data_IF_298289645603
#
_entry.id   IF_298289645603
#
_cell.length_a   1.000
_cell.length_b   1.000
_cell.length_c   1.000
_cell.angle_alpha   90.00
_cell.angle_beta   90.00
_cell.angle_gamma   90.00
#
_symmetry.space_group_name_H-M   'P 1'
#
loop_
_entity.id
_entity.type
_entity.pdbx_description
1 polymer ?
#
# COMPACT_ATOMS: atom_id res chain seq x y z
N UNK A 1 -25.16 -11.43 2.94
CA UNK A 1 -25.62 -11.06 4.61
C UNK A 1 -26.57 -10.43 5.05
N UNK A 2 -27.38 -9.95 3.86
CA UNK A 2 -28.68 -9.35 4.35
C UNK A 2 -28.91 -7.81 4.17
N UNK A 3 -27.81 -7.44 4.37
CA UNK A 3 -27.91 -5.72 4.65
C UNK A 3 -27.35 -5.50 3.38
N UNK A 4 -28.27 -4.28 3.03
CA UNK A 4 -27.61 -2.90 1.55
C UNK A 4 -26.97 -1.69 2.11
N UNK A 5 -26.25 -2.13 1.16
CA UNK A 5 -25.26 -1.01 0.81
C UNK A 5 -24.62 -0.48 -0.03
N UNK A 6 -24.09 0.48 0.18
CA UNK A 6 -24.32 1.54 -0.94
C UNK A 6 -22.38 1.70 -0.85
N UNK A 7 -21.94 2.33 -2.26
CA UNK A 7 -20.40 2.39 -1.98
C UNK A 7 -20.42 4.18 -2.47
N UNK A 8 -19.85 4.92 -1.80
CA UNK A 8 -19.67 6.51 -2.36
C UNK A 8 -18.19 6.89 -2.11
N UNK A 9 -17.67 7.71 -3.46
CA UNK A 9 -16.32 8.15 -3.32
C UNK A 9 -16.35 9.72 -4.02
N UNK A 10 -15.21 10.36 -3.77
CA UNK A 10 -14.84 11.52 -4.73
C UNK A 10 -14.22 11.21 -6.16
N UNK A 11 -13.54 10.46 -6.00
CA UNK A 11 -13.12 10.16 -7.61
C UNK A 11 -13.32 8.34 -7.70
N UNK A 12 -13.67 8.51 -8.68
CA UNK A 12 -14.38 6.87 -9.11
C UNK A 12 -13.24 6.07 -10.15
N UNK A 13 -12.63 5.18 -10.61
CA UNK A 13 -11.74 4.83 -11.23
C UNK A 13 -12.38 4.09 -12.43
N UNK A 14 -12.16 4.16 -13.75
CA UNK A 14 -12.99 3.57 -14.78
C UNK A 14 -13.55 2.16 -14.26
N UNK A 15 -13.06 1.35 -13.87
CA UNK A 15 -13.12 0.61 -14.22
C UNK A 15 -14.67 -0.14 -12.49
N UNK A 16 -14.47 0.84 -11.79
CA UNK A 16 -15.31 1.15 -11.10
C UNK A 16 -17.03 1.68 -11.25
N UNK A 17 -17.23 2.40 -12.80
CA UNK A 17 -18.06 3.24 -12.78
C UNK A 17 -19.37 1.99 -13.08
N UNK A 18 -20.63 2.07 -12.12
CA UNK A 18 -21.64 1.47 -11.59
C UNK A 18 -21.70 0.79 -10.31
N UNK A 19 -20.57 0.19 -9.50
CA UNK A 19 -20.56 0.52 -8.85
C UNK A 19 -20.29 0.75 -7.44
N UNK A 20 -19.84 2.15 -7.81
CA UNK A 20 -19.45 3.41 -6.97
C UNK A 20 -20.12 4.72 -7.24
N UNK A 21 -20.70 5.55 -6.25
CA UNK A 21 -21.67 6.29 -6.72
C UNK A 21 -20.96 7.58 -6.21
N UNK A 22 -20.87 8.74 -6.58
CA UNK A 22 -20.46 9.37 -6.38
C UNK A 22 -21.15 10.54 -4.62
N UNK A 23 -20.36 10.59 -4.18
CA UNK A 23 -20.23 11.31 -2.92
C UNK A 23 -20.88 12.47 -2.67
N UNK A 24 -21.75 13.52 -3.76
CA UNK A 24 -22.22 14.64 -3.66
C UNK A 24 -24.04 13.66 -3.89
N UNK A 25 -24.54 12.52 -4.35
CA UNK A 25 -25.24 12.01 -3.97
C UNK A 25 -26.30 12.10 -2.78
N UNK A 26 -27.72 12.38 -3.03
CA UNK A 26 -28.22 12.65 -1.62
C UNK A 26 -28.24 11.80 -0.72
N UNK A 27 -28.42 10.03 -1.55
CA UNK A 27 -28.49 8.47 -0.54
C UNK A 27 -27.43 8.31 0.46
N UNK A 28 -25.66 9.41 0.10
CA UNK A 28 -24.77 9.39 0.57
C UNK A 28 -24.91 9.58 2.00
N UNK A 29 -26.38 10.37 2.72
CA UNK A 29 -26.75 10.51 3.86
C UNK A 29 -27.77 9.87 4.46
N UNK A 30 -27.93 8.84 3.88
CA UNK A 30 -29.74 8.07 4.90
C UNK A 30 -29.27 6.76 4.67
N UNK A 31 -27.91 6.13 4.95
CA UNK A 31 -28.35 4.95 5.71
C UNK A 31 -27.97 5.09 7.01
N UNK A 32 -28.21 3.97 8.14
CA UNK A 32 -28.37 4.12 9.09
C UNK A 32 -27.49 3.65 9.72
N UNK A 33 -26.12 3.85 9.04
CA UNK A 33 -24.56 3.27 9.36
C UNK A 33 -23.97 4.25 8.06
N UNK A 34 -22.75 4.78 8.86
CA UNK A 34 -21.50 5.20 7.83
C UNK A 34 -20.31 4.50 7.85
N UNK A 35 -19.45 4.12 7.44
CA UNK A 35 -18.25 3.37 7.68
C UNK A 35 -17.47 4.27 6.50
N UNK A 36 -16.78 4.89 7.13
CA UNK A 36 -15.91 6.27 6.39
C UNK A 36 -14.15 5.81 6.57
N UNK A 37 -13.72 5.49 5.07
CA UNK A 37 -12.72 4.99 4.59
C UNK A 37 -11.53 6.02 4.75
N UNK A 38 -11.06 6.34 5.75
CA UNK A 38 -9.57 7.31 5.66
C UNK A 38 -8.54 7.20 5.22
N UNK A 39 -7.87 7.52 4.19
CA UNK A 39 -6.56 7.66 3.89
C UNK A 39 -5.91 8.81 3.60
N UNK A 40 -6.87 9.89 2.95
CA UNK A 40 -6.12 11.36 2.93
C UNK A 40 -7.16 12.13 2.97
N UNK A 41 -6.97 13.84 3.14
CA UNK A 41 -7.66 14.67 3.57
C UNK A 41 -8.65 14.54 2.43
N UNK A 42 -9.90 15.06 2.87
CA UNK A 42 -10.95 15.23 1.59
C UNK A 42 -12.21 16.25 2.41
N UNK A 43 -13.09 16.98 1.22
CA UNK A 43 -14.45 17.71 2.12
C UNK A 43 -15.02 16.58 2.57
N UNK A 44 -15.49 14.94 2.60
CA UNK A 44 -16.15 13.73 3.44
C UNK A 44 -15.87 14.14 4.38
N UNK A 45 -14.67 14.28 5.29
CA UNK A 45 -14.30 14.35 6.50
C UNK A 45 -15.33 15.22 7.41
N UNK A 46 -15.47 16.72 7.04
CA UNK A 46 -16.16 17.96 7.33
C UNK A 46 -17.86 17.41 7.21
N UNK A 47 -18.18 16.79 6.26
CA UNK A 47 -19.72 15.89 5.99
C UNK A 47 -20.11 14.32 7.23
N UNK A 48 -18.83 14.03 7.00
CA UNK A 48 -18.96 12.61 8.23
C UNK A 48 -19.03 13.41 9.48
N UNK A 49 -18.69 14.05 10.04
CA UNK A 49 -17.88 14.81 11.67
C UNK A 49 -19.77 15.48 11.58
N UNK A 50 -20.72 15.75 10.24
CA UNK A 50 -22.37 16.24 10.86
C UNK A 50 -23.51 15.27 11.04
N UNK A 51 -22.60 13.56 11.23
CA UNK A 51 -23.64 12.54 11.33
C UNK A 51 -23.94 12.85 12.66
N UNK A 52 -25.37 12.05 13.17
CA UNK A 52 -25.29 12.25 14.47
C UNK A 52 -25.34 10.88 15.29
N UNK A 53 -25.04 9.64 14.19
CA UNK A 53 -24.89 8.46 14.92
C UNK A 53 -24.18 7.66 13.83
N UNK A 54 -24.39 6.33 13.98
CA UNK A 54 -23.83 5.32 13.24
C UNK A 54 -22.43 5.70 12.32
N UNK A 55 -21.62 6.38 13.36
CA UNK A 55 -20.27 6.88 12.43
C UNK A 55 -18.92 5.64 12.51
N UNK A 56 -19.10 5.20 12.01
CA UNK A 56 -17.99 3.91 11.95
C UNK A 56 -16.87 4.72 11.20
N UNK A 57 -14.99 5.10 11.86
CA UNK A 57 -14.56 5.56 11.16
C UNK A 57 -13.49 4.05 10.70
N UNK A 58 -12.83 3.78 9.85
CA UNK A 58 -11.69 2.92 8.76
C UNK A 58 -10.90 4.16 8.57
N UNK A 59 -9.56 3.35 9.34
CA UNK A 59 -8.32 4.46 9.25
C UNK A 59 -7.38 3.18 8.31
N UNK A 60 -6.75 3.95 6.92
CA UNK A 60 -6.15 2.93 6.76
C UNK A 60 -4.59 3.75 6.28
N UNK A 61 -4.55 4.45 7.73
CA UNK A 61 -2.97 4.86 7.71
C UNK A 61 -2.92 5.79 7.23
N UNK A 62 -2.08 7.15 7.49
CA UNK A 62 -1.47 8.56 6.61
C UNK A 62 0.45 8.69 6.68
N UNK A 63 1.03 8.09 5.88
CA UNK A 63 2.18 8.17 6.45
C UNK A 63 2.76 9.41 6.49
N UNK A 64 3.88 9.37 7.62
CA UNK A 64 4.14 10.66 8.63
C UNK A 64 4.90 11.56 6.92
N UNK A 65 4.47 12.46 7.07
CA UNK A 65 5.10 13.81 5.55
C UNK A 65 6.14 13.85 5.83
N UNK A 66 7.39 13.69 6.76
CA UNK A 66 8.78 13.91 6.61
C UNK A 66 9.37 12.71 5.83
N UNK A 67 8.59 11.51 5.17
CA UNK A 67 9.44 10.79 4.47
C UNK A 67 9.31 11.68 2.99
N UNK A 68 8.34 12.83 2.83
CA UNK A 68 8.19 13.33 1.84
C UNK A 68 8.49 14.64 1.17
N UNK A 69 9.36 15.23 2.12
CA UNK A 69 9.91 16.52 2.49
C UNK A 69 11.01 16.66 1.58
N UNK A 70 11.82 15.92 1.28
CA UNK A 70 12.61 16.04 0.21
C UNK A 70 12.77 16.08 -1.26
N UNK A 71 11.28 15.05 -1.64
CA UNK A 71 10.79 14.66 -2.71
C UNK A 71 9.88 14.93 -3.34
N UNK A 72 8.92 15.55 -2.71
CA UNK A 72 7.36 15.91 -3.18
C UNK A 72 6.80 17.00 -2.41
N UNK A 73 6.53 18.40 -2.58
CA UNK A 73 6.11 19.16 -1.46
C UNK A 73 4.69 18.98 -1.36
N UNK A 74 3.73 18.85 -2.89
CA UNK A 74 2.32 18.47 -2.34
C UNK A 74 2.05 17.41 -1.78
N UNK A 75 2.56 15.92 -1.68
CA UNK A 75 2.13 15.18 -1.11
C UNK A 75 2.49 15.19 0.40
N UNK A 76 3.45 16.11 0.87
CA UNK A 76 4.32 16.68 2.21
C UNK A 76 3.18 17.10 2.77
N UNK A 77 2.34 18.16 1.90
CA UNK A 77 1.39 19.31 2.46
C UNK A 77 0.40 18.02 2.57
N UNK A 78 -0.28 17.07 1.55
CA UNK A 78 -1.55 16.32 1.83
C UNK A 78 -1.04 15.65 3.17
N UNK A 79 -0.23 14.78 3.38
CA UNK A 79 -0.02 13.80 4.21
C UNK A 79 -0.02 15.08 5.58
N UNK A 80 1.00 16.05 5.65
CA UNK A 80 0.52 16.91 7.09
C UNK A 80 -0.87 16.97 6.79
N UNK A 81 -1.62 18.05 6.43
CA UNK A 81 -3.22 18.07 6.47
C UNK A 81 -3.81 16.35 6.72
N UNK A 82 -3.06 15.57 5.85
CA UNK A 82 -4.15 14.45 6.47
C UNK A 82 -4.32 13.84 7.69
N UNK A 83 -3.36 14.12 8.70
CA UNK A 83 -2.83 13.55 9.90
C UNK A 83 -3.95 15.33 10.83
N UNK A 84 -3.50 16.42 10.54
CA UNK A 84 -4.69 17.15 11.72
C UNK A 84 -5.81 16.84 11.17
N UNK A 85 -6.23 16.60 9.97
CA UNK A 85 -7.91 15.85 8.87
C UNK A 85 -8.54 14.62 9.83
N UNK A 86 -7.68 13.94 9.90
CA UNK A 86 -8.08 12.70 11.07
C UNK A 86 -7.86 13.19 12.59
N UNK A 87 -7.44 13.97 12.97
CA UNK A 87 -7.26 14.39 14.35
C UNK A 87 -9.15 15.32 14.57
N UNK A 88 -9.18 16.32 13.50
CA UNK A 88 -10.79 16.47 13.54
C UNK A 88 -11.75 15.61 13.64
N UNK A 89 -11.71 14.45 13.44
CA UNK A 89 -12.75 13.39 13.59
C UNK A 89 -12.82 13.13 15.17
N UNK A 90 -11.82 13.23 16.20
CA UNK A 90 -11.79 13.16 17.44
C UNK A 90 -13.28 13.54 18.21
N UNK A 91 -14.01 12.57 19.13
CA UNK A 91 -15.15 12.67 19.55
C UNK A 91 -16.68 12.45 18.23
N UNK A 92 -16.19 12.84 17.09
CA UNK A 92 -17.15 12.61 15.77
C UNK A 92 -17.30 11.53 15.29
N UNK A 93 -16.69 10.43 15.95
CA UNK A 93 -16.84 9.20 15.74
C UNK A 93 -17.43 8.56 16.70
N UNK A 94 -18.54 6.93 16.45
CA UNK A 94 -18.91 6.02 17.40
C UNK A 94 -18.00 4.67 17.76
N UNK A 95 -16.84 4.26 16.53
CA UNK A 95 -15.80 3.49 16.79
C UNK A 95 -15.32 4.15 15.85
N UNK A 96 -13.65 4.02 16.23
CA UNK A 96 -12.52 4.67 15.26
C UNK A 96 -12.07 2.58 14.73
N UNK A 97 -11.88 2.71 14.00
CA UNK A 97 -11.02 1.08 13.41
C UNK A 97 -9.47 1.50 12.65
N UNK A 98 -8.61 0.44 12.96
CA UNK A 98 -7.20 0.70 12.27
C UNK A 98 -7.59 -0.65 11.45
N UNK A 99 -6.58 -0.80 10.72
CA UNK A 99 -6.24 -2.16 9.95
C UNK A 99 -5.40 -2.93 10.21
N UNK A 100 -5.20 -2.53 11.48
CA UNK A 100 -4.05 -2.88 12.69
C UNK A 100 -3.62 -2.37 13.69
N UNK A 101 -3.29 -3.60 14.95
CA UNK A 101 -2.36 -2.96 16.24
C UNK A 101 -1.82 -1.45 15.83
N UNK A 102 -1.31 -1.67 15.02
CA UNK A 102 -0.54 -0.21 14.74
C UNK A 102 -1.23 0.76 14.54
N UNK A 103 -2.33 0.78 13.80
CA UNK A 103 -2.54 1.71 13.32
C UNK A 103 -3.75 2.20 14.69
N UNK A 104 -4.63 1.19 15.26
CA UNK A 104 -5.21 1.24 16.00
C UNK A 104 -4.28 2.24 17.49
N UNK A 105 -3.03 2.12 17.62
CA UNK A 105 -2.71 2.85 18.47
C UNK A 105 -2.50 4.33 18.41
N UNK A 106 -2.25 4.13 17.12
CA UNK A 106 -2.26 5.68 16.79
C UNK A 106 -3.56 6.48 17.05
N UNK A 107 -4.51 5.61 16.44
CA UNK A 107 -5.85 6.64 16.82
C UNK A 107 -6.16 6.66 18.33
N UNK A 108 -5.42 5.73 19.22
CA UNK A 108 -5.78 6.08 20.67
C UNK A 108 -4.75 7.65 20.77
N UNK A 109 -3.89 7.47 20.61
CA UNK A 109 -2.66 8.46 20.92
C UNK A 109 -3.27 9.55 19.86
N UNK A 110 -4.13 9.83 19.17
CA UNK A 110 -4.50 10.79 18.35
C UNK A 110 -5.84 11.80 19.98
N UNK A 111 -6.31 10.56 20.95
CA UNK A 111 -6.99 10.74 21.75
C UNK A 111 -8.67 10.05 21.06
N UNK A 112 -8.55 9.37 20.28
CA UNK A 112 -10.13 8.67 20.43
C UNK A 112 -10.33 7.83 20.97
N UNK A 113 -11.28 7.62 21.65
CA UNK A 113 -11.67 6.67 23.04
C UNK A 113 -12.02 5.34 23.01
N UNK A 114 -12.88 5.46 21.84
CA UNK A 114 -13.48 3.79 21.20
C UNK A 114 -13.02 3.20 20.00
N UNK A 115 -12.06 2.57 20.08
CA UNK A 115 -11.11 2.03 19.05
C UNK A 115 -10.64 0.15 18.79
N UNK A 116 -10.70 -0.08 17.37
CA UNK A 116 -10.70 -1.44 17.60
C UNK A 116 -9.24 -1.63 16.22
N UNK A 117 -9.67 -3.01 16.15
CA UNK A 117 -8.66 -3.33 14.87
C UNK A 117 -9.47 -3.77 13.68
N UNK A 118 -9.86 -3.57 12.50
CA UNK A 118 -10.31 -4.17 11.60
C UNK A 118 -10.29 -4.48 10.39
N UNK A 119 -9.12 -5.38 10.11
CA UNK A 119 -8.29 -5.74 9.23
C UNK A 119 -8.68 -5.73 7.87
N UNK A 120 -7.76 -5.68 6.56
CA UNK A 120 -8.53 -5.30 5.66
C UNK A 120 -8.70 -6.76 5.34
N UNK A 121 -9.79 -7.08 4.11
CA UNK A 121 -10.39 -8.60 3.65
C UNK A 121 -9.32 -8.41 2.66
N UNK A 122 -8.36 -9.38 2.37
CA UNK A 122 -7.25 -10.00 1.74
C UNK A 122 -7.75 -11.04 1.04
N UNK A 123 -8.15 -11.09 -0.33
CA UNK A 123 -8.34 -12.00 -1.11
C UNK A 123 -7.28 -12.56 -1.59
N UNK A 124 -6.37 -13.67 -1.13
CA UNK A 124 -5.28 -14.56 -1.12
C UNK A 124 -4.81 -15.22 -2.70
N UNK A 125 -6.56 -15.66 -3.01
CA UNK A 125 -6.84 -16.69 -3.70
C UNK A 125 -6.56 -16.04 -5.35
N UNK A 126 -6.78 -15.03 -5.81
CA UNK A 126 -5.97 -14.15 -6.88
C UNK A 126 -4.73 -14.47 -6.87
N UNK A 127 -3.87 -14.65 -6.35
CA UNK A 127 -2.03 -14.98 -6.12
C UNK A 127 -2.05 -16.82 -6.25
N UNK A 128 -2.93 -16.98 -5.38
CA UNK A 128 -2.31 -18.91 -5.27
C UNK A 128 -3.04 -19.71 -6.44
N UNK A 129 -4.16 -19.14 -6.78
CA UNK A 129 -5.60 -19.89 -8.08
C UNK A 129 -5.24 -18.67 -9.70
N UNK A 130 -4.18 -18.18 -9.46
CA UNK A 130 -4.12 -17.32 -10.80
C UNK A 130 -3.00 -18.36 -11.40
N UNK A 131 -3.57 -18.02 -13.05
CA UNK A 131 -3.37 -19.16 -14.18
C UNK A 131 -2.19 -18.96 -14.40
N UNK A 132 -0.80 -19.79 -14.70
CA UNK A 132 0.40 -19.88 -14.80
C UNK A 132 0.78 -19.20 -16.26
N UNK A 133 1.77 -18.36 -16.21
CA UNK A 133 2.46 -17.68 -17.02
C UNK A 133 4.20 -18.10 -17.42
N UNK A 134 3.86 -19.34 -18.65
CA UNK A 134 4.93 -20.26 -18.29
C UNK A 134 6.22 -19.35 -19.63
N UNK A 135 5.87 -17.97 -20.06
CA UNK A 135 6.97 -17.78 -20.81
C UNK A 135 8.00 -16.40 -19.91
N UNK A 136 7.02 -16.01 -18.57
CA UNK A 136 7.44 -15.26 -17.51
C UNK A 136 7.93 -16.21 -16.57
N UNK A 137 7.38 -17.66 -16.16
CA UNK A 137 7.82 -18.10 -15.34
C UNK A 137 9.64 -18.34 -16.23
N UNK A 138 9.92 -18.89 -17.48
CA UNK A 138 10.68 -19.24 -17.56
C UNK A 138 11.99 -17.90 -17.96
N UNK A 139 11.46 -16.71 -17.80
CA UNK A 139 12.48 -15.64 -17.51
C UNK A 139 12.71 -15.64 -15.92
N UNK A 140 11.83 -16.31 -15.37
CA UNK A 140 11.91 -15.77 -13.52
C UNK A 140 13.05 -16.73 -13.10
N UNK A 141 13.12 -18.08 -14.24
CA UNK A 141 13.87 -19.30 -12.88
C UNK A 141 14.64 -19.72 -14.13
N UNK A 142 15.39 -18.94 -14.30
CA UNK A 142 17.14 -18.77 -14.97
C UNK A 142 17.61 -19.86 -14.00
N UNK A 143 18.56 -20.56 -14.17
CA UNK A 143 19.48 -21.72 -13.53
C UNK A 143 20.46 -20.62 -12.44
N UNK A 144 20.54 -21.21 -11.92
CA UNK A 144 21.51 -20.36 -10.37
C UNK A 144 21.15 -18.73 -9.79
N UNK A 145 19.65 -18.19 -10.63
CA UNK A 145 19.39 -16.82 -10.00
C UNK A 145 18.23 -16.81 -8.91
N UNK A 146 18.69 -16.29 -8.19
CA UNK A 146 17.49 -16.49 -6.64
C UNK A 146 16.96 -14.74 -7.21
N UNK A 147 15.40 -15.04 -6.49
CA UNK A 147 14.63 -13.90 -6.86
C UNK A 147 14.22 -13.25 -5.74
N UNK A 148 14.40 -11.74 -5.38
CA UNK A 148 14.25 -11.49 -4.40
C UNK A 148 13.10 -10.40 -4.29
N UNK A 149 11.72 -10.54 -3.84
CA UNK A 149 10.88 -9.83 -4.24
C UNK A 149 10.07 -8.50 -3.22
N UNK A 150 9.95 -7.41 -3.67
CA UNK A 150 9.22 -6.50 -2.89
C UNK A 150 7.93 -6.00 -4.22
N UNK A 151 6.58 -6.13 -3.52
CA UNK A 151 5.62 -5.81 -4.19
C UNK A 151 5.18 -4.46 -3.15
N UNK A 152 5.04 -3.37 -3.97
CA UNK A 152 4.25 -1.92 -3.51
C UNK A 152 4.96 -1.21 -4.54
N UNK A 153 4.49 0.67 -3.83
CA UNK A 153 4.64 1.69 -4.88
C UNK A 153 5.81 1.73 -4.60
N UNK A 154 7.05 2.28 -5.16
CA UNK A 154 8.09 2.77 -4.82
C UNK A 154 8.37 4.38 -4.77
N UNK A 155 7.87 4.79 -3.35
CA UNK A 155 7.66 5.66 -2.22
C UNK A 155 8.78 5.89 -1.41
N UNK A 156 9.67 7.33 -0.68
CA UNK A 156 10.51 7.33 0.35
C UNK A 156 9.87 6.30 1.37
N UNK A 157 9.00 6.29 1.90
CA UNK A 157 9.32 5.62 3.21
C UNK A 157 8.67 4.10 2.97
N UNK A 158 8.83 3.71 1.85
CA UNK A 158 9.42 1.77 1.28
C UNK A 158 10.94 1.55 1.74
N UNK A 159 11.81 2.66 1.61
CA UNK A 159 13.42 2.67 1.63
C UNK A 159 13.70 1.57 0.40
N UNK A 160 13.40 1.88 -0.44
CA UNK A 160 13.49 0.94 -1.89
C UNK A 160 15.33 1.07 -1.75
N UNK A 161 15.98 2.58 -1.09
CA UNK A 161 17.29 2.46 -1.35
C UNK A 161 18.22 1.68 -0.26
N UNK A 162 17.25 0.87 0.75
CA UNK A 162 17.82 0.06 1.47
C UNK A 162 17.60 -1.52 1.07
N UNK A 163 17.32 -1.73 -0.07
CA UNK A 163 17.46 -2.93 -0.75
C UNK A 163 18.12 -2.86 -1.48
N UNK A 164 18.79 -1.92 -2.35
CA UNK A 164 19.89 -1.23 -3.00
C UNK A 164 21.04 -1.66 -2.08
N UNK A 165 20.78 -1.36 -0.99
CA UNK A 165 22.20 -1.27 0.59
C UNK A 165 22.83 -2.98 0.37
N UNK A 166 21.37 -3.33 0.50
CA UNK A 166 20.95 -5.00 0.94
C UNK A 166 21.32 -5.62 -0.59
N UNK A 167 21.57 -5.57 -1.41
CA UNK A 167 21.75 -5.92 -2.84
C UNK A 167 23.62 -5.65 -2.83
N UNK A 168 23.86 -4.44 -2.38
CA UNK A 168 25.22 -4.05 -2.86
C UNK A 168 26.41 -5.12 -1.61
N UNK A 169 25.35 -5.35 -0.31
CA UNK A 169 26.38 -6.36 0.92
C UNK A 169 26.20 -7.79 -0.07
N UNK A 170 24.67 -8.14 -0.35
CA UNK A 170 24.63 -9.71 -0.99
C UNK A 170 25.69 -9.70 -1.75
N UNK A 171 25.83 -8.96 -3.03
CA UNK A 171 26.98 -9.24 -3.97
C UNK A 171 28.19 -9.57 -3.26
N UNK A 172 28.33 -8.29 -2.66
CA UNK A 172 30.38 -8.61 -1.71
C UNK A 172 30.32 -10.04 -1.25
N UNK A 173 29.25 -10.35 -0.46
CA UNK A 173 29.79 -11.44 0.39
C UNK A 173 29.33 -13.27 0.36
N UNK A 174 28.03 -12.68 -0.53
CA UNK A 174 27.38 -13.65 -0.27
C UNK A 174 27.09 -14.48 -2.00
N UNK A 175 26.42 -14.10 -2.55
CA UNK A 175 25.87 -14.56 -3.88
C UNK A 175 26.22 -12.92 -5.27
N UNK A 176 26.60 -13.43 -6.19
CA UNK A 176 26.18 -12.59 -7.38
C UNK A 176 25.18 -12.75 -8.28
N UNK A 177 24.84 -14.20 -8.26
CA UNK A 177 23.77 -14.30 -8.43
C UNK A 177 22.25 -14.30 -8.12
N UNK A 178 21.90 -13.08 -7.98
CA UNK A 178 20.67 -12.41 -7.66
C UNK A 178 20.23 -11.43 -8.50
N UNK A 179 18.69 -11.12 -7.88
CA UNK A 179 17.95 -10.34 -9.11
C UNK A 179 16.81 -9.94 -7.98
N UNK A 180 16.52 -8.37 -7.65
CA UNK A 180 15.49 -7.60 -7.18
C UNK A 180 14.46 -7.61 -8.09
N UNK A 181 13.16 -7.94 -8.10
CA UNK A 181 12.25 -7.85 -8.54
C UNK A 181 11.22 -6.76 -7.85
N UNK A 182 11.12 -5.26 -8.16
CA UNK A 182 10.11 -4.45 -7.32
C UNK A 182 8.81 -4.54 -8.42
N UNK A 183 7.56 -4.61 -7.47
CA UNK A 183 6.42 -4.63 -8.56
C UNK A 183 5.51 -3.68 -7.74
N UNK A 184 5.16 -2.99 -9.05
CA UNK A 184 4.37 -1.68 -8.45
C UNK A 184 4.46 -0.28 -9.29
N UNK A 185 3.67 0.85 -8.91
CA UNK A 185 3.65 2.14 -9.51
C UNK A 185 5.02 2.72 -9.10
N UNK A 186 6.15 3.16 -9.68
CA UNK A 186 7.30 4.17 -9.91
C UNK A 186 7.26 5.40 -9.93
N UNK A 187 5.74 6.21 -10.63
CA UNK A 187 5.75 7.70 -10.61
C UNK A 187 4.84 8.33 -9.27
N UNK A 188 4.57 7.65 -8.47
CA UNK A 188 4.11 8.38 -7.11
C UNK A 188 4.73 9.63 -6.67
N UNK A 189 6.31 9.09 -6.86
CA UNK A 189 7.07 10.08 -6.19
C UNK A 189 8.19 9.85 -7.22
N UNK A 190 8.61 10.76 -8.47
CA UNK A 190 8.95 10.96 -9.52
C UNK A 190 10.65 10.81 -9.07
N UNK A 191 11.03 12.36 -8.34
CA UNK A 191 12.48 12.49 -7.53
C UNK A 191 12.86 11.33 -6.88
N UNK A 192 11.77 10.95 -5.86
CA UNK A 192 12.10 9.48 -5.30
C UNK A 192 13.35 8.28 -6.41
N UNK A 193 11.96 8.35 -7.48
CA UNK A 193 12.39 7.00 -8.11
C UNK A 193 13.86 7.41 -8.65
N UNK A 194 13.63 8.68 -9.63
CA UNK A 194 15.21 9.28 -9.98
C UNK A 194 16.38 9.13 -8.90
N UNK A 195 16.45 9.51 -7.30
CA UNK A 195 17.58 9.17 -6.74
C UNK A 195 17.81 7.91 -6.54
N UNK A 196 16.60 6.80 -6.67
CA UNK A 196 17.21 5.22 -6.88
C UNK A 196 17.68 4.94 -7.66
N UNK A 197 16.80 5.28 -9.30
CA UNK A 197 18.24 4.83 -10.29
C UNK A 197 19.88 5.80 -10.12
N UNK A 198 19.70 6.82 -9.80
CA UNK A 198 20.97 7.07 -9.55
C UNK A 198 21.92 6.54 -8.80
N UNK A 199 21.24 6.02 -7.67
CA UNK A 199 22.04 5.33 -6.64
C UNK A 199 22.23 3.96 -7.10
N UNK A 200 21.50 3.01 -8.02
CA UNK A 200 22.25 1.92 -8.92
C UNK A 200 23.38 2.07 -9.87
N UNK A 201 23.12 3.75 -10.21
CA UNK A 201 24.85 3.71 -11.32
C UNK A 201 26.02 3.88 -10.42
N UNK A 202 25.66 4.76 -9.23
CA UNK A 202 26.87 5.47 -8.24
C UNK A 202 27.29 3.95 -8.09
N UNK A 203 26.32 2.68 -7.70
CA UNK A 203 26.97 1.09 -7.07
C UNK A 203 27.62 0.45 -7.89
N UNK A 204 26.94 0.84 -9.47
CA UNK A 204 27.59 0.28 -10.90
C UNK A 204 27.11 -1.17 -11.11
N UNK A 205 25.79 -1.06 -10.39
CA UNK A 205 24.80 -2.03 -10.23
C UNK A 205 24.79 -2.85 -11.64
N UNK A 206 25.17 -4.09 -11.56
CA UNK A 206 24.68 -5.30 -13.27
C UNK A 206 23.38 -4.70 -13.85
N UNK A 207 23.44 -4.66 -15.24
CA UNK A 207 22.08 -4.27 -15.46
C UNK A 207 21.06 -5.69 -15.54
N UNK A 208 19.99 -5.82 -15.35
CA UNK A 208 19.27 -7.15 -15.28
C UNK A 208 19.19 -7.41 -13.83
N UNK A 209 19.87 -7.15 -13.04
CA UNK A 209 19.82 -6.84 -11.37
C UNK A 209 18.66 -6.64 -10.58
N UNK A 210 17.77 -5.36 -11.37
CA UNK A 210 16.77 -4.67 -10.37
C UNK A 210 15.80 -4.67 -11.93
N UNK A 211 14.56 -4.85 -11.71
CA UNK A 211 13.66 -5.17 -12.64
C UNK A 211 12.63 -4.48 -11.82
N UNK A 212 11.88 -3.28 -12.41
CA UNK A 212 11.51 -2.45 -11.92
C UNK A 212 9.91 -2.64 -13.21
N UNK A 213 8.96 -3.44 -12.54
CA UNK A 213 7.78 -4.02 -13.77
C UNK A 213 6.81 -2.61 -13.79
N UNK A 214 6.91 -1.80 -12.89
CA UNK A 214 5.73 -1.11 -12.76
C UNK A 214 4.39 -1.84 -12.65
N UNK A 215 3.24 -1.61 -12.24
CA UNK A 215 1.62 -1.96 -12.46
C UNK A 215 1.50 -3.23 -13.34
N UNK A 216 1.58 -4.44 -12.79
CA UNK A 216 1.28 -5.62 -13.30
C UNK A 216 -0.27 -6.33 -12.80
N UNK A 217 -0.76 -7.03 -14.27
CA UNK A 217 -1.99 -8.02 -13.87
C UNK A 217 -1.89 -8.59 -12.98
N UNK A 218 -2.91 -9.03 -11.72
CA UNK A 218 -2.55 -10.25 -11.04
C UNK A 218 -1.96 -11.82 -11.41
N UNK A 219 -2.46 -12.32 -12.79
CA UNK A 219 -1.62 -13.11 -13.25
C UNK A 219 -0.04 -13.41 -13.44
N UNK A 220 0.78 -12.19 -13.52
CA UNK A 220 1.48 -11.66 -13.45
C UNK A 220 2.14 -11.23 -12.63
N UNK A 221 1.82 -10.69 -11.15
CA UNK A 221 1.64 -10.80 -9.52
C UNK A 221 1.77 -12.43 -9.18
N UNK A 222 1.16 -13.15 -9.97
CA UNK A 222 1.38 -14.21 -9.17
C UNK A 222 2.30 -15.06 -9.52
N UNK A 223 2.93 -15.22 -10.47
CA UNK A 223 4.11 -15.23 -11.42
C UNK A 223 5.58 -15.10 -10.31
N UNK A 224 5.41 -13.32 -10.24
CA UNK A 224 6.41 -13.32 -9.50
C UNK A 224 6.59 -13.81 -7.88
N UNK A 225 5.38 -13.74 -7.37
CA UNK A 225 5.58 -14.61 -5.86
C UNK A 225 5.71 -16.57 -5.94
N UNK A 226 5.47 -16.43 -7.11
CA UNK A 226 5.71 -17.98 -7.04
C UNK A 226 6.74 -18.66 -7.90
N UNK A 227 7.77 -17.79 -8.38
CA UNK A 227 9.08 -17.40 -8.54
C UNK A 227 10.04 -17.03 -7.61
N UNK A 228 9.34 -16.20 -6.65
CA UNK A 228 10.27 -15.58 -5.71
C UNK A 228 10.78 -16.78 -4.64
N UNK A 229 12.01 -16.37 -4.14
CA UNK A 229 12.93 -17.35 -3.01
C UNK A 229 12.55 -16.87 -1.95
N UNK A 230 12.51 -15.19 -1.76
CA UNK A 230 12.09 -14.32 -0.71
C UNK A 230 11.23 -13.23 -0.88
N UNK A 231 10.33 -12.58 0.06
CA UNK A 231 9.65 -12.06 0.11
C UNK A 231 10.58 -10.49 0.81
N UNK A 232 10.87 -9.62 0.43
CA UNK A 232 11.49 -8.31 1.24
C UNK A 232 10.92 -7.28 1.41
N UNK A 233 10.30 -6.83 2.15
CA UNK A 233 10.16 -5.05 3.19
C UNK A 233 11.16 -4.89 3.98
N UNK A 234 11.29 -3.32 3.57
CA UNK A 234 12.37 -2.59 4.45
C UNK A 234 11.73 -1.34 4.63
N UNK A 235 10.65 -1.37 4.52
CA UNK A 235 9.83 -0.24 4.67
C UNK A 235 9.86 0.03 6.15
N UNK A 236 10.00 1.36 6.56
CA UNK A 236 9.88 2.24 7.57
C UNK A 236 8.70 2.60 8.04
N UNK A 237 7.61 2.60 7.33
CA UNK A 237 6.32 2.99 7.43
C UNK A 237 5.34 2.02 6.52
N UNK A 238 4.48 1.18 7.39
CA UNK A 238 3.38 0.19 6.88
C UNK A 238 2.43 0.55 7.60
N UNK A 239 1.17 -0.12 7.56
CA UNK A 239 -0.10 0.31 8.26
C UNK A 239 -0.25 -0.93 8.42
N UNK A 240 -0.42 -2.17 7.18
CA UNK A 240 -1.38 -3.34 7.09
C UNK A 240 -0.07 -4.46 6.20
N UNK A 241 0.47 -4.18 5.19
CA UNK A 241 0.92 -4.77 4.57
C UNK A 241 0.90 -6.22 3.95
N UNK A 242 -0.29 -5.38 2.90
CA UNK A 242 -1.38 -6.77 2.39
C UNK A 242 -0.39 -7.65 1.84
N UNK A 243 0.58 -7.20 1.36
CA UNK A 243 2.28 -7.94 0.08
C UNK A 243 2.84 -9.35 1.16
N UNK A 244 2.87 -8.99 2.78
CA UNK A 244 3.44 -9.88 3.28
C UNK A 244 2.11 -10.72 3.37
N UNK A 245 0.94 -10.68 3.65
CA UNK A 245 -0.23 -12.35 3.52
C UNK A 245 0.00 -12.97 2.18
N UNK A 246 0.03 -11.82 1.19
CA UNK A 246 -0.10 -12.11 -0.27
C UNK A 246 1.67 -13.40 -0.46
N UNK A 247 2.87 -12.99 -0.15
CA UNK A 247 3.87 -13.94 0.16
C UNK A 247 3.60 -15.10 1.01
N UNK A 248 2.70 -15.15 2.02
CA UNK A 248 2.53 -16.46 3.13
C UNK A 248 1.78 -16.73 2.56
N UNK A 249 0.56 -16.43 1.69
CA UNK A 249 -0.37 -17.34 1.31
C UNK A 249 0.49 -18.06 -0.08
N UNK A 250 1.32 -17.29 -0.80
CA UNK A 250 2.18 -18.42 -1.72
C UNK A 250 3.65 -18.69 -1.74
N UNK A 251 3.34 -19.14 -0.48
CA UNK A 251 4.64 -20.09 0.11
C UNK A 251 5.79 -19.22 0.13
N UNK A 252 5.99 -18.20 0.09
CA UNK A 252 7.34 -17.54 0.13
C UNK A 252 7.54 -16.83 1.25
N UNK A 253 9.28 -16.97 1.56
CA UNK A 253 9.49 -16.46 3.28
C UNK A 253 9.55 -14.95 3.14
#
# INVERSE_FOLDING_TARGET
MGHESDLYAMTIDDDLRGDVIDWTDPGAKRGDMTIFHFALVSPMTAEFAKLTSGRVLQYHNVTPAHFFAGYDAAIYRLAMLGREDLKSLVGHTDIALGDSEYNRKELEELGFTNTGVFPIAVDTERITNAPRRPALEAVLNDEGWTNFLFVGRIVPNKKIEDHIKLAEHYKRYVDEQYRFVFVGKTDATPTYYAAIRALLERYRMPQGRFIFTGPVPDEDLATYYRTASVYISLSEHEGFCVPLLEAMAADVP
#
